data_IF_888022861717
#
_entry.id   IF_888022861717
#
_cell.length_a   1.000
_cell.length_b   1.000
_cell.length_c   1.000
_cell.angle_alpha   90.00
_cell.angle_beta   90.00
_cell.angle_gamma   90.00
#
_symmetry.space_group_name_H-M   'P 1'
#
loop_
_entity.id
_entity.type
_entity.pdbx_description
1 polymer ?
#
# COMPACT_ATOMS: atom_id res chain seq x y z
N UNK A 1 -7.85 -5.75 -22.91
CA UNK A 1 -8.84 -6.63 -21.79
C UNK A 1 -8.82 -7.96 -22.11
N UNK A 2 -8.54 -9.07 -21.13
CA UNK A 2 -9.11 -10.45 -21.27
C UNK A 2 -10.06 -10.81 -21.19
N UNK A 3 -10.75 -11.71 -22.17
CA UNK A 3 -12.16 -11.91 -22.15
C UNK A 3 -13.07 -13.03 -21.43
N UNK A 4 -11.79 -13.60 -20.38
CA UNK A 4 -12.18 -14.58 -19.74
C UNK A 4 -12.21 -14.17 -18.11
N UNK A 5 -10.75 -13.44 -17.82
CA UNK A 5 -10.90 -12.64 -16.62
C UNK A 5 -11.26 -10.91 -16.54
N UNK A 6 -11.96 -10.37 -17.05
CA UNK A 6 -12.02 -9.21 -17.63
C UNK A 6 -10.81 -8.73 -16.81
N UNK A 7 -9.49 -8.41 -17.21
CA UNK A 7 -8.68 -8.29 -16.60
C UNK A 7 -8.02 -7.39 -17.41
N UNK A 8 -7.35 -5.78 -16.79
CA UNK A 8 -7.00 -5.14 -18.55
C UNK A 8 -5.73 -4.82 -17.97
N UNK A 9 -5.03 -4.74 -19.18
CA UNK A 9 -3.57 -4.78 -19.08
C UNK A 9 -2.96 -3.59 -19.32
N UNK A 10 -2.23 -2.60 -18.21
CA UNK A 10 -1.87 -1.46 -18.29
C UNK A 10 -0.91 -1.53 -19.69
N UNK A 11 -1.23 -0.52 -20.27
CA UNK A 11 -0.36 -0.36 -21.70
C UNK A 11 0.62 0.46 -21.45
N UNK A 12 1.23 1.26 -20.67
CA UNK A 12 2.26 2.30 -20.12
C UNK A 12 3.56 1.34 -19.22
N UNK A 13 3.36 -0.19 -19.19
CA UNK A 13 4.27 -0.84 -18.47
C UNK A 13 5.14 -1.45 -19.64
N UNK A 14 5.90 -1.49 -19.09
CA UNK A 14 7.44 -2.56 -19.53
C UNK A 14 7.46 -3.90 -19.31
N UNK A 15 7.75 -4.70 -20.07
CA UNK A 15 8.23 -6.49 -20.22
C UNK A 15 9.13 -6.37 -19.13
N UNK A 16 9.07 -7.95 -18.63
CA UNK A 16 10.06 -7.94 -17.93
C UNK A 16 10.48 -7.11 -16.75
N UNK A 17 10.40 -6.03 -16.19
CA UNK A 17 10.07 -4.91 -15.37
C UNK A 17 9.79 -5.08 -13.98
N UNK A 18 9.86 -5.04 -12.70
CA UNK A 18 9.10 -5.40 -11.51
C UNK A 18 7.51 -4.29 -11.71
N UNK A 19 6.71 -5.36 -10.77
CA UNK A 19 5.13 -4.44 -10.54
C UNK A 19 4.82 -4.70 -9.28
N UNK A 20 4.40 -4.12 -8.81
CA UNK A 20 3.56 -3.85 -7.18
C UNK A 20 2.40 -3.48 -7.54
N UNK A 21 1.76 -4.39 -6.78
CA UNK A 21 0.11 -3.98 -6.81
C UNK A 21 -0.61 -3.34 -5.29
N UNK A 22 -1.09 -2.36 -5.40
CA UNK A 22 -2.19 -1.80 -4.33
C UNK A 22 -3.71 -2.12 -4.42
N UNK A 23 -4.29 -2.28 -3.72
CA UNK A 23 -6.11 -2.42 -3.48
C UNK A 23 -6.07 -1.95 -2.31
N UNK A 24 -7.42 -1.04 -2.07
CA UNK A 24 -7.94 -0.20 -1.55
C UNK A 24 -9.87 -0.39 -1.73
N UNK A 25 -10.19 -0.23 -0.50
CA UNK A 25 -12.00 0.38 -0.62
C UNK A 25 -11.93 1.03 -0.97
N UNK A 26 -12.80 1.59 -1.80
CA UNK A 26 -13.59 2.71 -2.23
C UNK A 26 -15.07 2.97 -1.01
N UNK A 27 -14.80 3.43 -0.09
CA UNK A 27 -16.31 3.59 0.53
C UNK A 27 -16.60 4.94 0.40
N UNK A 28 -18.04 5.30 -0.40
CA UNK A 28 -18.95 6.76 -0.32
C UNK A 28 -19.86 6.63 0.71
N UNK A 29 -19.49 7.29 1.73
CA UNK A 29 -20.70 7.41 2.52
C UNK A 29 -21.48 8.51 1.97
N UNK A 30 -22.56 7.86 1.77
CA UNK A 30 -23.73 8.49 0.90
C UNK A 30 -24.83 10.01 2.18
N UNK A 31 -24.52 10.55 2.23
CA UNK A 31 -25.20 11.51 3.42
C UNK A 31 -26.82 11.10 3.26
N UNK A 32 -27.32 9.85 3.00
CA UNK A 32 -28.63 9.32 3.87
C UNK A 32 -29.00 9.48 4.80
N UNK A 33 -30.45 10.05 5.05
CA UNK A 33 -30.56 10.12 6.16
C UNK A 33 -31.07 9.27 7.08
N UNK A 34 -30.96 8.11 6.72
CA UNK A 34 -30.38 6.37 7.21
C UNK A 34 -29.41 5.91 7.25
N UNK A 35 -28.40 6.26 6.58
CA UNK A 35 -27.14 5.57 6.45
C UNK A 35 -27.42 4.00 5.81
N UNK A 36 -28.19 3.87 4.90
CA UNK A 36 -28.40 2.84 4.41
C UNK A 36 -27.53 2.54 3.19
N UNK A 37 -27.09 3.71 2.11
CA UNK A 37 -26.63 3.22 1.28
C UNK A 37 -25.50 3.93 1.13
N UNK A 38 -24.61 3.34 1.42
CA UNK A 38 -23.05 3.20 1.42
C UNK A 38 -22.72 2.33 0.22
N UNK A 39 -21.89 3.32 -0.50
CA UNK A 39 -21.15 2.78 -1.92
C UNK A 39 -20.21 2.27 -1.18
N UNK A 40 -19.85 0.90 -2.28
CA UNK A 40 -18.72 -0.01 -1.67
C UNK A 40 -18.34 -0.56 -2.80
N UNK A 41 -16.84 -0.30 -3.18
CA UNK A 41 -16.30 -0.57 -4.42
C UNK A 41 -14.48 -0.71 -4.20
N UNK A 42 -14.20 -1.88 -4.89
CA UNK A 42 -12.82 -2.00 -4.67
C UNK A 42 -11.84 -1.43 -5.89
N UNK A 43 -10.90 -0.89 -5.47
CA UNK A 43 -9.63 -0.22 -6.43
C UNK A 43 -8.66 -0.85 -6.25
N UNK A 44 -7.87 -1.34 -7.37
CA UNK A 44 -6.63 -1.50 -7.80
C UNK A 44 -5.80 -0.71 -8.17
N UNK A 45 -4.55 -0.84 -8.03
CA UNK A 45 -3.30 0.30 -8.99
C UNK A 45 -2.44 -0.92 -8.94
N UNK A 46 -1.89 -0.80 -10.26
CA UNK A 46 -0.58 -0.88 -10.23
C UNK A 46 0.33 0.18 -10.70
N UNK A 47 1.53 -0.31 -10.10
CA UNK A 47 3.36 0.25 -10.16
C UNK A 47 4.00 -0.48 -10.62
N UNK A 48 4.58 0.25 -11.72
CA UNK A 48 6.22 -0.31 -11.99
C UNK A 48 7.22 0.90 -11.79
N UNK A 49 8.38 0.95 -11.88
CA UNK A 49 9.29 1.48 -11.30
C UNK A 49 10.43 1.71 -12.72
N UNK A 50 10.67 2.57 -13.83
CA UNK A 50 11.68 2.39 -14.53
C UNK A 50 13.01 3.45 -14.76
N UNK A 51 13.80 3.50 -15.41
CA UNK A 51 14.73 4.31 -15.43
C UNK A 51 14.29 5.28 -16.71
N UNK A 52 13.31 3.98 -17.45
CA UNK A 52 13.04 4.63 -19.24
C UNK A 52 11.95 5.86 -19.21
N UNK A 53 12.66 7.12 -19.27
CA UNK A 53 12.03 8.30 -19.23
C UNK A 53 10.68 8.75 -20.61
N UNK A 54 11.04 7.33 -21.14
CA UNK A 54 10.44 7.73 -22.57
C UNK A 54 9.02 7.24 -23.24
N UNK A 55 8.16 7.43 -22.03
CA UNK A 55 6.75 7.73 -22.57
C UNK A 55 6.42 8.70 -21.72
N UNK A 56 5.69 10.02 -22.09
CA UNK A 56 4.48 10.38 -21.45
C UNK A 56 3.34 9.75 -21.92
N UNK A 57 3.01 9.38 -20.44
CA UNK A 57 1.40 8.61 -20.24
C UNK A 57 0.37 9.02 -20.58
N UNK A 58 0.61 10.55 -21.47
CA UNK A 58 -0.25 11.13 -21.82
C UNK A 58 -0.40 10.61 -23.53
N UNK A 59 -0.70 9.47 -23.53
CA UNK A 59 -1.71 9.08 -24.98
C UNK A 59 -2.76 10.10 -25.09
N UNK A 60 -3.00 10.76 -25.99
CA UNK A 60 -4.05 11.76 -26.67
C UNK A 60 -4.83 11.03 -27.01
N UNK A 61 -5.94 10.08 -25.24
CA UNK A 61 -7.33 9.93 -25.28
C UNK A 61 -8.48 10.64 -26.46
N UNK A 62 -8.17 10.36 -27.48
CA UNK A 62 -9.86 10.79 -27.92
C UNK A 62 -10.44 10.01 -27.51
N UNK A 63 -11.09 11.01 -26.40
CA UNK A 63 -12.38 11.02 -25.73
C UNK A 63 -13.40 11.06 -26.92
N UNK A 64 -14.24 9.63 -27.17
CA UNK A 64 -15.11 9.64 -28.35
C UNK A 64 -16.54 10.55 -27.73
N UNK A 65 -16.71 11.27 -28.98
CA UNK A 65 -18.37 11.93 -27.94
C UNK A 65 -19.50 11.10 -27.46
N UNK A 66 -19.27 9.76 -27.96
CA UNK A 66 -20.06 9.02 -27.35
C UNK A 66 -20.71 9.30 -25.75
N UNK A 67 -22.14 9.75 -25.83
CA UNK A 67 -22.64 10.60 -24.77
C UNK A 67 -22.70 8.82 -23.43
N UNK A 68 -22.27 8.08 -23.74
CA UNK A 68 -22.67 6.72 -22.89
C UNK A 68 -21.46 6.14 -22.95
N UNK A 69 -20.95 5.63 -21.70
CA UNK A 69 -19.31 4.65 -21.50
C UNK A 69 -20.16 3.49 -20.64
N UNK A 70 -20.00 2.18 -22.26
CA UNK A 70 -20.56 0.70 -21.68
C UNK A 70 -19.15 0.18 -21.25
N UNK A 71 -19.56 -0.15 -19.56
CA UNK A 71 -18.59 -0.48 -19.26
C UNK A 71 -19.12 -2.24 -18.94
N UNK A 72 -17.99 -3.11 -19.98
CA UNK A 72 -18.51 -4.41 -19.83
C UNK A 72 -18.60 -5.16 -18.79
N UNK A 73 -19.92 -6.19 -18.54
CA UNK A 73 -20.58 -6.36 -17.55
C UNK A 73 -19.13 -7.66 -16.52
N UNK A 74 -18.51 -7.96 -17.94
CA UNK A 74 -16.98 -8.94 -17.11
C UNK A 74 -16.13 -8.70 -16.22
N UNK A 75 -16.30 -7.00 -16.45
CA UNK A 75 -15.37 -6.32 -15.36
C UNK A 75 -15.46 -6.38 -14.15
N UNK A 76 -17.05 -6.47 -13.58
CA UNK A 76 -17.93 -6.36 -12.50
C UNK A 76 -17.85 -8.05 -12.28
N UNK A 77 -17.89 -8.69 -12.81
CA UNK A 77 -18.55 -10.54 -12.72
C UNK A 77 -17.43 -10.77 -11.64
N UNK A 78 -18.14 -11.12 -10.57
CA UNK A 78 -17.65 -11.30 -8.81
C UNK A 78 -18.00 -12.97 -8.54
N UNK A 79 -17.13 -13.90 -9.26
CA UNK A 79 -16.97 -15.16 -9.00
C UNK A 79 -17.22 -16.02 -7.41
N UNK A 80 -17.90 -16.76 -6.90
CA UNK A 80 -17.87 -17.40 -5.24
C UNK A 80 -17.04 -18.04 -5.18
N UNK A 81 -15.65 -18.15 -4.26
CA UNK A 81 -14.26 -18.81 -4.17
C UNK A 81 -15.52 -20.02 -3.55
N UNK A 82 -16.41 -20.41 -2.34
CA UNK A 82 -16.14 -21.16 -1.44
C UNK A 82 -16.03 -21.12 -0.22
N UNK A 83 -15.42 -20.35 0.26
CA UNK A 83 -14.58 -20.37 1.43
C UNK A 83 -15.61 -19.48 2.85
N UNK A 84 -14.97 -20.80 4.09
CA UNK A 84 -16.02 -20.15 5.08
C UNK A 84 -14.69 -19.30 6.13
N UNK A 85 -15.32 -18.39 6.52
CA UNK A 85 -14.37 -17.16 7.09
C UNK A 85 -14.29 -18.44 8.72
N UNK A 86 -13.11 -17.48 9.20
CA UNK A 86 -12.44 -17.89 10.18
C UNK A 86 -12.12 -19.75 10.61
N UNK A 87 -12.18 -20.31 9.56
CA UNK A 87 -11.45 -21.41 9.30
C UNK A 87 -10.41 -21.88 9.60
N UNK A 88 -9.68 -20.91 9.09
CA UNK A 88 -7.69 -21.14 8.49
C UNK A 88 -7.07 -20.66 9.76
N UNK A 89 -5.70 -21.44 10.02
CA UNK A 89 -5.18 -21.33 10.88
C UNK A 89 -3.63 -20.37 10.49
N UNK A 90 -2.83 -20.08 10.73
CA UNK A 90 -1.38 -19.27 10.48
C UNK A 90 -0.82 -20.86 10.30
N UNK A 91 0.04 -20.86 9.17
CA UNK A 91 0.80 -21.82 8.67
C UNK A 91 2.05 -21.09 8.49
N UNK A 92 3.06 -21.69 9.85
CA UNK A 92 4.60 -21.48 9.93
C UNK A 92 5.15 -22.72 8.93
N UNK A 93 5.58 -21.90 7.37
CA UNK A 93 6.63 -23.05 7.02
C UNK A 93 8.00 -23.50 7.52
N UNK A 94 8.44 -23.32 8.75
CA UNK A 94 9.66 -23.27 9.28
C UNK A 94 9.50 -22.83 10.55
N UNK A 95 9.97 -23.71 11.73
CA UNK A 95 9.71 -22.91 13.08
C UNK A 95 10.61 -21.61 12.77
N UNK A 96 10.03 -20.74 13.54
CA UNK A 96 10.44 -18.68 13.67
C UNK A 96 11.80 -19.10 15.27
N UNK A 97 12.77 -18.85 14.02
CA UNK A 97 14.10 -19.01 14.99
C UNK A 97 14.53 -17.60 15.05
N UNK A 98 15.06 -17.16 16.66
CA UNK A 98 15.92 -15.81 16.55
C UNK A 98 16.52 -15.37 15.84
N UNK A 99 17.35 -16.06 14.98
CA UNK A 99 18.20 -15.77 13.58
C UNK A 99 17.55 -14.46 12.78
N UNK A 100 16.23 -15.14 13.07
CA UNK A 100 15.10 -14.02 11.50
C UNK A 100 15.11 -12.48 12.44
N UNK A 101 15.25 -11.98 13.19
CA UNK A 101 15.54 -10.91 14.24
C UNK A 101 16.78 -10.49 14.63
N UNK A 102 18.63 -11.52 14.21
CA UNK A 102 19.09 -11.17 13.73
C UNK A 102 19.61 -10.00 12.75
N UNK A 103 19.92 -8.44 12.80
CA UNK A 103 20.31 -7.89 12.15
C UNK A 103 21.48 -8.26 11.38
N UNK A 104 21.34 -8.15 9.74
CA UNK A 104 22.61 -8.72 9.49
C UNK A 104 23.29 -7.04 9.24
N UNK A 105 24.44 -7.46 9.98
CA UNK A 105 25.84 -6.22 9.98
C UNK A 105 26.56 -5.11 8.89
N UNK A 106 26.21 -6.10 7.51
CA UNK A 106 26.77 -6.09 6.18
C UNK A 106 25.66 -4.44 5.63
N UNK A 107 24.50 -4.48 6.14
CA UNK A 107 23.56 -3.05 5.32
C UNK A 107 24.25 -2.07 6.10
N UNK A 108 25.46 -1.79 6.93
CA UNK A 108 25.68 -0.71 7.33
C UNK A 108 25.72 1.03 6.53
N UNK A 109 26.35 0.95 5.59
CA UNK A 109 26.34 1.97 4.65
C UNK A 109 24.85 3.00 4.54
N UNK A 110 24.08 1.85 4.11
CA UNK A 110 22.90 2.85 3.85
C UNK A 110 21.91 3.07 5.00
N UNK A 111 22.04 2.26 6.30
CA UNK A 111 21.64 2.42 7.28
C UNK A 111 22.32 3.81 7.60
N UNK A 112 23.94 3.71 7.81
CA UNK A 112 24.74 4.75 8.57
C UNK A 112 24.07 6.69 7.26
N UNK A 113 23.90 6.19 6.39
CA UNK A 113 23.39 7.27 5.39
C UNK A 113 22.07 7.78 6.07
N UNK A 114 21.27 7.06 6.10
CA UNK A 114 19.80 7.24 6.62
C UNK A 114 19.41 8.23 7.86
N UNK A 115 20.39 7.43 9.03
CA UNK A 115 20.63 7.78 10.37
C UNK A 115 21.48 9.52 10.28
N UNK A 116 22.52 9.30 9.39
CA UNK A 116 23.14 11.30 8.88
C UNK A 116 22.18 11.59 8.76
N UNK A 117 21.39 11.54 7.61
CA UNK A 117 20.09 12.36 6.74
C UNK A 117 18.99 12.55 8.12
N UNK A 118 18.95 11.79 8.82
CA UNK A 118 17.87 11.38 10.36
C UNK A 118 18.29 12.77 10.85
N UNK A 119 19.94 13.06 11.57
CA UNK A 119 20.25 13.46 12.43
C UNK A 119 20.21 15.60 11.72
N UNK A 120 20.53 15.36 10.38
CA UNK A 120 20.94 16.41 9.56
C UNK A 120 19.34 17.14 9.88
N UNK A 121 18.57 16.18 9.51
CA UNK A 121 16.79 16.90 9.69
C UNK A 121 16.52 17.70 10.61
N UNK A 122 16.78 16.79 11.84
CA UNK A 122 16.41 17.47 13.04
C UNK A 122 17.54 18.62 13.55
N UNK A 123 18.67 18.34 13.34
CA UNK A 123 19.61 19.83 13.50
C UNK A 123 18.71 20.83 12.81
N UNK A 124 18.77 20.71 11.75
CA UNK A 124 18.08 21.69 10.42
C UNK A 124 16.60 22.52 11.00
N UNK A 125 16.02 21.41 11.30
CA UNK A 125 14.58 22.06 12.17
C UNK A 125 14.44 22.67 13.35
N UNK A 126 15.89 22.47 14.52
CA UNK A 126 15.75 23.29 15.74
C UNK A 126 16.70 24.57 14.93
N UNK A 127 16.98 24.68 14.26
CA UNK A 127 18.30 26.37 13.71
C UNK A 127 16.87 27.13 12.54
N UNK A 128 16.13 26.53 12.30
CA UNK A 128 15.33 27.26 11.18
C UNK A 128 14.08 27.96 11.90
N UNK A 129 13.66 29.41 11.95
CA UNK A 129 12.50 29.66 12.39
C UNK A 129 11.12 29.43 12.15
N UNK A 130 11.10 29.00 10.77
CA UNK A 130 10.09 27.81 10.21
C UNK A 130 10.39 26.13 10.40
N UNK A 131 9.63 26.00 11.39
CA UNK A 131 9.83 23.86 11.26
C UNK A 131 9.71 23.64 9.40
N UNK A 132 10.50 22.82 9.00
CA UNK A 132 10.19 22.19 7.93
C UNK A 132 9.39 21.21 8.50
N UNK A 133 8.68 20.73 7.61
CA UNK A 133 8.34 18.87 7.24
C UNK A 133 9.50 18.46 6.28
N UNK A 134 9.66 17.11 6.94
CA UNK A 134 10.65 16.15 6.03
C UNK A 134 10.61 15.82 4.78
N UNK A 135 9.37 16.52 4.05
CA UNK A 135 9.36 15.99 2.38
C UNK A 135 10.21 17.63 2.18
N UNK A 136 9.78 18.57 2.31
CA UNK A 136 10.57 19.64 2.52
C UNK A 136 11.82 19.88 2.58
N UNK A 137 12.56 19.39 3.74
CA UNK A 137 13.91 19.03 3.95
C UNK A 137 14.67 18.24 2.82
N UNK A 138 13.77 16.90 2.61
CA UNK A 138 14.41 16.60 1.12
C UNK A 138 14.41 17.10 -0.19
N UNK A 139 13.08 17.52 -0.37
CA UNK A 139 13.19 18.10 -1.68
C UNK A 139 14.74 19.28 -1.98
N UNK A 140 14.47 19.58 -0.60
CA UNK A 140 15.87 21.34 -0.91
C UNK A 140 17.08 20.74 -0.67
N UNK A 141 17.27 19.29 -0.26
CA UNK A 141 18.65 19.05 -0.15
C UNK A 141 19.15 17.12 -0.40
N UNK A 142 18.44 16.64 -0.59
CA UNK A 142 18.32 15.63 -1.55
C UNK A 142 18.74 15.73 -2.76
N UNK A 143 20.25 14.85 -3.16
CA UNK A 143 20.65 15.21 -4.31
C UNK A 143 19.89 13.47 -5.53
N UNK A 144 19.02 12.84 -4.68
CA UNK A 144 18.61 11.83 -5.21
C UNK A 144 17.36 12.03 -5.99
N UNK A 145 17.88 11.63 -7.30
CA UNK A 145 16.92 11.55 -8.51
C UNK A 145 16.05 10.15 -8.51
N UNK A 146 15.32 9.67 -7.76
CA UNK A 146 14.49 8.61 -7.68
C UNK A 146 13.94 8.40 -9.23
N UNK A 147 14.18 7.53 -9.79
CA UNK A 147 13.19 6.67 -11.17
C UNK A 147 11.50 6.67 -11.08
N UNK A 148 11.29 7.34 -12.18
CA UNK A 148 9.56 7.90 -12.13
C UNK A 148 8.94 6.62 -12.25
N UNK A 149 7.76 6.42 -11.57
CA UNK A 149 6.78 5.56 -11.32
C UNK A 149 5.26 5.06 -12.52
N UNK A 150 5.34 5.08 -13.30
CA UNK A 150 4.33 4.55 -14.28
C UNK A 150 3.50 3.71 -13.48
N UNK A 151 2.11 4.41 -13.08
CA UNK A 151 0.67 4.27 -12.93
C UNK A 151 -0.20 3.53 -13.46
N UNK A 152 -0.99 1.52 -13.06
CA UNK A 152 -1.50 1.24 -13.74
C UNK A 152 -2.89 1.36 -13.44
N UNK A 153 -4.36 1.91 -13.29
CA UNK A 153 -5.13 2.07 -12.95
C UNK A 153 -5.81 0.87 -13.57
N UNK A 154 -6.20 -0.11 -12.62
CA UNK A 154 -7.16 -1.25 -12.76
C UNK A 154 -8.81 -1.33 -12.46
N UNK A 155 -9.73 -1.72 -13.58
CA UNK A 155 -11.05 -1.57 -13.53
C UNK A 155 -11.53 -1.45 -11.81
N UNK A 156 -12.39 -0.63 -11.20
CA UNK A 156 -12.80 -0.88 -10.19
C UNK A 156 -13.83 -1.78 -10.52
N UNK A 157 -13.82 -2.76 -9.18
CA UNK A 157 -14.92 -3.65 -8.81
C UNK A 157 -15.86 -3.10 -7.93
N UNK A 158 -17.26 -3.06 -8.55
CA UNK A 158 -18.59 -2.52 -7.69
C UNK A 158 -18.89 -3.66 -6.53
N UNK A 159 -17.76 -3.77 -5.68
CA UNK A 159 -17.73 -5.00 -4.84
C UNK A 159 -17.25 -4.73 -3.83
N UNK A 160 -17.40 -4.78 -2.32
CA UNK A 160 -16.61 -4.17 -0.97
C UNK A 160 -15.26 -5.34 -1.40
N UNK A 161 -14.54 -4.93 -1.10
CA UNK A 161 -13.35 -5.89 -0.95
C UNK A 161 -13.01 -6.59 0.80
N UNK A 162 -13.91 -5.89 1.71
CA UNK A 162 -14.19 -6.94 2.91
C UNK A 162 -14.39 -8.59 2.78
N UNK A 163 -14.86 -8.70 1.22
CA UNK A 163 -15.19 -10.28 0.72
C UNK A 163 -14.73 -11.21 0.23
N UNK A 164 -14.79 -12.08 0.46
CA UNK A 164 -13.71 -13.30 -0.05
C UNK A 164 -13.87 -13.00 -1.38
N UNK A 165 -14.92 -13.39 -2.14
CA UNK A 165 -15.03 -13.41 -3.47
C UNK A 165 -14.46 -12.23 -4.37
N UNK A 166 -14.15 -11.08 -3.77
CA UNK A 166 -13.94 -9.75 -4.03
C UNK A 166 -12.11 -9.94 -4.29
N UNK A 167 -11.81 -10.10 -3.00
CA UNK A 167 -10.51 -10.10 -2.76
C UNK A 167 -9.78 -10.97 -3.66
N UNK A 168 -10.87 -12.32 -3.82
CA UNK A 168 -9.83 -13.64 -4.95
C UNK A 168 -9.91 -13.17 -6.61
N UNK A 169 -10.81 -12.27 -6.86
CA UNK A 169 -10.46 -11.70 -8.24
C UNK A 169 -9.78 -10.42 -8.17
N UNK A 170 -9.59 -9.64 -7.43
CA UNK A 170 -8.58 -8.66 -7.02
C UNK A 170 -7.28 -9.33 -7.73
N UNK A 171 -7.32 -10.61 -6.16
CA UNK A 171 -5.83 -11.56 -6.32
C UNK A 171 -5.18 -11.97 -7.88
N UNK A 172 -6.32 -12.32 -8.56
CA UNK A 172 -7.16 -13.21 -9.86
C UNK A 172 -5.93 -12.39 -10.84
N UNK A 173 -6.90 -11.36 -10.93
CA UNK A 173 -6.34 -9.68 -11.95
C UNK A 173 -4.72 -9.46 -11.82
N UNK A 174 -4.60 -9.18 -10.59
CA UNK A 174 -3.00 -8.70 -9.91
C UNK A 174 -2.16 -10.07 -10.83
N UNK A 175 -2.69 -11.47 -10.42
CA UNK A 175 -1.61 -12.48 -11.08
C UNK A 175 -1.77 -12.62 -12.54
N UNK A 176 -3.03 -12.42 -12.96
CA UNK A 176 -3.00 -12.57 -14.64
C UNK A 176 -2.06 -11.69 -15.06
N UNK A 177 -2.23 -9.66 -14.05
CA UNK A 177 -0.86 -8.94 -14.98
C UNK A 177 0.50 -9.23 -15.10
N UNK A 178 0.74 -9.75 -13.27
CA UNK A 178 1.76 -10.17 -12.98
C UNK A 178 2.83 -11.22 -14.27
N UNK A 179 2.16 -12.46 -14.59
CA UNK A 179 2.36 -13.48 -15.75
C UNK A 179 2.28 -12.58 -16.89
N UNK A 180 1.59 -11.68 -17.36
CA UNK A 180 1.56 -10.89 -18.45
C UNK A 180 3.11 -10.34 -18.78
N UNK A 181 3.77 -9.71 -17.80
CA UNK A 181 4.74 -8.84 -17.73
C UNK A 181 6.12 -9.53 -17.80
N UNK A 182 6.10 -11.37 -17.07
CA UNK A 182 7.17 -12.20 -16.79
C UNK A 182 7.30 -12.47 -15.42
N UNK A 183 6.27 -11.93 -14.53
CA UNK A 183 7.06 -11.86 -13.22
C UNK A 183 6.38 -13.08 -12.61
N UNK A 184 7.41 -13.47 -11.55
CA UNK A 184 6.75 -15.01 -11.44
C UNK A 184 6.41 -15.32 -9.92
N UNK A 185 6.25 -13.60 -9.15
CA UNK A 185 5.57 -13.64 -7.87
C UNK A 185 4.70 -12.14 -7.87
N UNK A 186 3.27 -12.75 -7.47
CA UNK A 186 2.49 -11.23 -7.29
C UNK A 186 2.98 -10.47 -6.32
N UNK A 187 3.40 -9.47 -5.99
CA UNK A 187 3.51 -8.24 -4.72
C UNK A 187 2.05 -7.38 -4.76
N UNK A 188 1.31 -7.50 -3.32
CA UNK A 188 0.43 -6.63 -3.57
C UNK A 188 0.06 -6.12 -2.02
N UNK A 189 0.44 -4.85 -2.10
CA UNK A 189 0.08 -3.96 -0.27
C UNK A 189 -1.55 -3.99 -0.36
N UNK A 190 -2.31 -4.12 0.92
CA UNK A 190 -3.43 -4.00 0.53
C UNK A 190 -3.71 -3.19 2.48
N UNK A 191 -4.86 -2.62 2.71
CA UNK A 191 -4.98 -2.08 4.42
C UNK A 191 -4.69 -3.64 5.02
N UNK A 192 -4.67 -3.00 6.67
CA UNK A 192 -4.43 -4.06 7.38
C UNK A 192 -5.48 -5.16 8.18
N UNK A 193 -6.93 -4.44 7.60
CA UNK A 193 -8.32 -5.49 8.00
C UNK A 193 -8.31 -6.08 6.82
N UNK A 194 -8.36 -5.85 5.33
CA UNK A 194 -7.75 -6.62 4.31
C UNK A 194 -6.97 -7.44 4.36
N UNK A 195 -5.76 -7.03 4.63
CA UNK A 195 -4.82 -8.07 5.20
C UNK A 195 -5.15 -9.97 5.74
N UNK A 196 -5.65 -9.50 6.99
CA UNK A 196 -5.88 -10.23 7.39
C UNK A 196 -6.82 -11.73 6.83
N UNK A 197 -7.53 -11.52 5.70
CA UNK A 197 -8.67 -11.57 4.87
C UNK A 197 -7.65 -12.44 3.69
N UNK A 198 -6.82 -11.74 3.60
CA UNK A 198 -5.82 -12.02 2.30
C UNK A 198 -5.22 -13.43 2.71
N UNK A 199 -4.48 -13.51 4.03
CA UNK A 199 -3.90 -13.93 4.38
C UNK A 199 -4.17 -15.76 4.58
N UNK A 200 -5.81 -15.04 5.09
CA UNK A 200 -6.28 -16.83 5.13
C UNK A 200 -7.15 -16.88 3.77
N UNK A 201 -7.01 -16.43 2.82
CA UNK A 201 -7.30 -17.14 1.50
C UNK A 201 -6.20 -17.42 0.78
N UNK A 202 -4.93 -17.00 0.95
CA UNK A 202 -3.28 -17.49 1.09
C UNK A 202 -3.00 -18.43 1.10
N UNK A 203 -3.68 -18.73 2.01
CA UNK A 203 -3.28 -20.16 3.07
C UNK A 203 -4.45 -21.09 2.42
N UNK A 204 -5.62 -20.81 1.94
CA UNK A 204 -6.34 -22.23 1.40
C UNK A 204 -6.55 -22.44 -0.22
N UNK A 205 -6.11 -21.38 -1.05
CA UNK A 205 -5.66 -21.71 -2.07
C UNK A 205 -3.89 -21.80 -2.46
N UNK A 206 -3.96 -23.12 -2.97
CA UNK A 206 -2.30 -23.77 -3.06
C UNK A 206 -2.00 -22.35 -4.44
N UNK A 207 -2.27 -21.83 -5.57
CA UNK A 207 -2.01 -21.00 -6.00
C UNK A 207 -1.25 -20.06 -5.79
N UNK A 208 -2.32 -19.01 -4.98
CA UNK A 208 -2.24 -17.51 -3.93
C UNK A 208 -0.94 -18.09 -2.91
N UNK A 209 -1.10 -19.75 -2.36
CA UNK A 209 -0.18 -20.14 -1.24
C UNK A 209 1.68 -19.66 -1.84
N UNK A 210 1.38 -20.28 -3.34
CA UNK A 210 2.85 -20.50 -3.72
C UNK A 210 3.30 -19.22 -4.13
N UNK A 211 2.58 -18.04 -4.88
CA UNK A 211 2.72 -17.69 -6.12
C UNK A 211 2.91 -15.97 -5.62
N UNK A 212 1.57 -15.81 -4.35
CA UNK A 212 1.05 -14.14 -3.90
C UNK A 212 2.35 -13.79 -2.83
N UNK A 213 2.49 -12.62 -2.57
CA UNK A 213 3.94 -11.92 -2.07
C UNK A 213 3.09 -10.51 -0.71
N UNK A 214 2.13 -10.61 0.35
CA UNK A 214 1.54 -9.82 0.75
C UNK A 214 2.41 -8.92 1.54
N UNK A 215 3.04 -8.21 1.07
CA UNK A 215 3.91 -6.91 2.64
C UNK A 215 2.72 -6.15 2.75
N UNK A 216 2.97 -6.50 4.14
CA UNK A 216 2.17 -5.01 5.10
C UNK A 216 2.40 -3.70 4.80
N UNK A 217 1.34 -2.76 4.39
CA UNK A 217 1.88 -1.36 3.90
C UNK A 217 2.60 -1.04 4.77
N UNK A 218 3.48 -0.14 4.39
CA UNK A 218 4.52 1.02 5.52
C UNK A 218 3.89 2.04 6.18
N UNK A 219 2.98 2.46 5.62
CA UNK A 219 2.01 3.36 6.49
C UNK A 219 1.20 2.81 8.07
N UNK A 220 0.67 1.25 7.32
CA UNK A 220 -0.11 1.06 8.53
C UNK A 220 1.38 0.22 10.00
N UNK A 221 2.21 -0.41 9.14
CA UNK A 221 3.45 -0.50 9.67
C UNK A 221 3.69 0.64 11.19
N UNK A 222 3.99 1.86 10.10
CA UNK A 222 4.48 3.35 11.25
C UNK A 222 3.15 3.11 12.30
N UNK A 223 2.07 3.45 11.88
CA UNK A 223 0.73 4.00 12.62
C UNK A 223 0.59 2.60 13.29
N UNK A 224 0.68 1.34 13.52
CA UNK A 224 0.54 0.40 14.41
C UNK A 224 1.65 1.03 15.63
N UNK A 225 2.90 1.12 15.08
CA UNK A 225 4.13 1.12 15.94
C UNK A 225 4.09 2.78 16.60
N UNK A 226 3.42 3.66 15.87
CA UNK A 226 3.23 4.52 16.82
C UNK A 226 2.40 4.67 18.15
N UNK A 227 1.02 3.57 17.72
CA UNK A 227 0.00 3.15 18.35
C UNK A 227 0.57 2.29 19.89
N UNK A 228 1.53 1.64 19.27
CA UNK A 228 2.18 0.83 20.53
C UNK A 228 2.69 1.50 21.40
N UNK A 229 4.17 2.51 20.98
CA UNK A 229 4.83 2.78 21.55
C UNK A 229 3.93 3.81 22.58
N UNK A 230 2.90 4.74 21.97
CA UNK A 230 2.09 6.02 22.52
C UNK A 230 1.06 5.00 23.98
N UNK A 231 0.99 3.56 23.88
CA UNK A 231 0.39 2.95 24.74
C UNK A 231 1.07 2.41 25.95
N UNK A 232 2.71 2.38 25.20
CA UNK A 232 3.63 1.98 26.28
C UNK A 232 4.29 3.39 27.60
N UNK A 233 4.55 4.20 26.35
CA UNK A 233 4.68 5.60 26.97
C UNK A 233 3.52 6.44 27.65
N UNK A 234 2.65 6.21 27.59
CA UNK A 234 1.25 6.54 28.11
C UNK A 234 1.37 7.51 29.67
N UNK A 235 1.62 8.32 29.96
CA UNK A 235 1.31 8.79 31.22
C UNK A 235 2.91 9.86 31.27
N UNK A 236 3.75 9.04 30.43
CA UNK A 236 5.47 9.44 31.02
C UNK A 236 5.46 11.09 30.52
N UNK A 237 4.90 11.81 29.63
CA UNK A 237 5.29 13.27 29.45
C UNK A 237 6.66 13.34 28.43
N UNK A 238 7.45 12.08 28.60
CA UNK A 238 8.76 12.67 27.95
C UNK A 238 8.28 13.18 26.53
N UNK A 239 7.74 13.21 25.85
CA UNK A 239 7.93 13.79 24.38
C UNK A 239 7.00 15.15 24.17
N UNK A 240 6.63 15.67 25.01
CA UNK A 240 6.23 16.67 25.49
C UNK A 240 7.42 17.61 26.19
N UNK A 241 8.14 16.85 27.35
CA UNK A 241 8.96 17.57 28.31
C UNK A 241 10.50 17.66 27.30
N UNK A 242 10.59 16.86 26.36
CA UNK A 242 11.70 16.96 25.18
C UNK A 242 11.47 17.81 24.56
N UNK A 243 10.01 18.70 24.04
CA UNK A 243 9.94 19.25 23.37
C UNK A 243 9.64 18.83 21.55
N UNK A 244 9.70 17.96 21.32
CA UNK A 244 9.38 16.99 20.38
C UNK A 244 8.29 17.28 19.92
N UNK A 245 6.75 17.22 20.51
CA UNK A 245 5.58 17.03 20.41
C UNK A 245 5.17 18.17 21.00
N UNK A 246 4.30 19.07 20.47
CA UNK A 246 3.02 19.63 21.75
C UNK A 246 2.23 18.99 22.08
N UNK A 247 1.45 19.51 23.23
CA UNK A 247 0.44 18.52 24.22
C UNK A 247 -0.68 18.30 23.15
N UNK A 248 -0.89 19.35 22.29
CA UNK A 248 -1.95 18.83 21.53
C UNK A 248 -2.16 17.67 20.00
N UNK A 249 -0.69 17.78 19.90
CA UNK A 249 0.24 16.68 19.05
C UNK A 249 0.37 15.65 19.62
N UNK A 250 0.84 14.97 20.73
CA UNK A 250 1.17 13.93 21.47
C UNK A 250 0.21 12.87 21.15
N UNK A 251 -1.15 13.32 21.34
CA UNK A 251 -1.96 12.32 21.80
C UNK A 251 -3.08 11.97 20.15
N UNK A 252 -2.58 12.44 19.43
CA UNK A 252 -3.30 12.19 18.15
C UNK A 252 -1.63 11.47 17.14
N UNK A 253 -0.30 11.33 17.98
CA UNK A 253 0.48 10.68 16.95
C UNK A 253 0.39 9.51 17.83
N UNK A 254 0.65 9.11 19.41
CA UNK A 254 0.07 8.25 20.17
C UNK A 254 -0.98 7.62 19.63
N UNK A 255 -2.16 7.99 18.94
CA UNK A 255 -3.16 7.50 18.57
C UNK A 255 -2.66 6.54 17.45
N UNK A 256 -1.61 6.97 16.65
CA UNK A 256 -1.53 6.17 15.61
C UNK A 256 -2.06 7.63 14.03
N UNK A 257 -2.76 8.62 14.54
CA UNK A 257 -3.60 9.18 13.57
C UNK A 257 -2.97 10.57 12.83
N UNK A 258 -1.94 10.73 13.65
CA UNK A 258 -0.99 11.99 13.38
C UNK A 258 0.45 11.13 12.66
N UNK A 259 0.38 10.70 11.96
CA UNK A 259 2.16 10.02 11.37
C UNK A 259 2.70 10.86 10.67
N UNK A 260 2.03 11.88 10.13
CA UNK A 260 2.80 12.71 9.05
C UNK A 260 3.77 13.48 10.39
N UNK A 261 3.29 13.95 11.38
CA UNK A 261 3.91 14.88 12.71
C UNK A 261 4.94 13.90 12.78
N UNK A 262 5.43 12.90 13.22
CA UNK A 262 5.90 11.71 14.09
C UNK A 262 6.82 10.86 13.29
N UNK A 263 6.59 10.25 12.37
CA UNK A 263 7.55 10.01 10.72
C UNK A 263 7.77 10.42 10.03
N UNK A 264 9.25 10.28 8.97
CA UNK A 264 9.25 11.19 7.91
C UNK A 264 8.36 10.12 7.26
N UNK A 265 7.70 10.80 6.02
CA UNK A 265 7.33 9.86 4.69
C UNK A 265 8.31 9.84 3.84
N UNK A 266 8.41 8.24 3.34
CA UNK A 266 9.96 7.66 2.74
C UNK A 266 8.82 8.05 1.16
#
# INVERSE_FOLDING_TARGET
>A
MDPTSGTVIPENFVLNTFIHFTADNIDILDESLDRKYTFHATQMTAYQRSDNRNQDPLIAVEISAAETLKVPDILQDVAPVGIIEGKTKPVFQKPVTNDLFESDNNELEVQQKAEATHQAFFVHRQECAQNPGWTSFNQNYSTTNPPQTSIGHMPIILAPAHKFDTLSIVIRRCMFVTEHFGQAYTVITIDQALYCKLMELKWKIPEFNKNLIVPLGGLQISMNFLKVIGKHMSGSGSWIESGLLGKGAAELVFSGKAYSKAMPIR
#
